data_IF_171812807952
#
_entry.id   IF_171812807952
#
_cell.length_a   1.000
_cell.length_b   1.000
_cell.length_c   1.000
_cell.angle_alpha   90.00
_cell.angle_beta   90.00
_cell.angle_gamma   90.00
#
_symmetry.space_group_name_H-M   'P 1'
#
loop_
_entity.id
_entity.type
_entity.pdbx_description
1 polymer ?
#
# COMPACT_ATOMS: atom_id res chain seq x y z
N UNK A 1 -14.06 15.20 -3.21
CA UNK A 1 -13.64 14.52 -4.54
C UNK A 1 -12.10 14.95 -4.10
N UNK A 2 -11.37 13.51 -4.20
CA UNK A 2 -9.86 13.41 -4.08
C UNK A 2 -9.44 13.43 -5.60
N UNK A 3 -8.82 14.56 -5.91
CA UNK A 3 -8.51 14.36 -7.39
C UNK A 3 -6.80 13.50 -7.05
N UNK A 4 -6.93 12.84 -8.82
CA UNK A 4 -5.53 12.08 -8.90
C UNK A 4 -4.74 12.69 -9.70
N UNK A 5 -3.58 12.88 -8.99
CA UNK A 5 -2.58 13.76 -10.11
C UNK A 5 -1.51 12.26 -10.58
N UNK A 6 -1.67 11.78 -11.83
CA UNK A 6 -0.91 10.91 -12.46
C UNK A 6 0.69 11.82 -12.87
N UNK A 7 1.73 10.92 -12.17
CA UNK A 7 2.57 11.64 -12.83
C UNK A 7 2.79 10.48 -14.32
N UNK A 8 3.58 10.94 -15.45
CA UNK A 8 4.01 9.72 -16.16
C UNK A 8 5.22 9.20 -15.91
N UNK A 9 6.19 10.15 -15.53
CA UNK A 9 7.52 9.55 -15.27
C UNK A 9 7.74 8.74 -14.14
N UNK A 10 6.32 8.52 -13.54
CA UNK A 10 6.63 7.43 -12.11
C UNK A 10 6.32 6.10 -12.93
N UNK A 11 5.41 6.27 -14.72
CA UNK A 11 5.20 4.91 -15.16
C UNK A 11 5.43 4.99 -16.33
N UNK A 12 6.63 5.17 -16.84
CA UNK A 12 7.69 5.13 -17.93
C UNK A 12 7.49 3.95 -18.16
N UNK A 13 8.04 3.93 -19.67
CA UNK A 13 8.53 2.60 -20.01
C UNK A 13 7.65 1.63 -20.27
N UNK A 14 7.46 0.23 -19.29
CA UNK A 14 6.40 -0.95 -20.06
C UNK A 14 5.20 -0.63 -18.92
N UNK A 15 5.55 0.51 -18.46
CA UNK A 15 4.06 1.14 -17.57
C UNK A 15 3.13 2.24 -19.00
N UNK A 16 3.47 1.89 -19.58
CA UNK A 16 3.00 3.67 -20.59
C UNK A 16 1.57 2.84 -20.80
N UNK A 17 1.06 1.81 -21.39
CA UNK A 17 -0.15 1.64 -21.68
C UNK A 17 -1.15 1.88 -20.30
N UNK A 18 -0.47 1.17 -18.87
CA UNK A 18 -1.20 1.54 -17.35
C UNK A 18 -1.78 2.58 -17.49
N UNK A 19 -0.27 3.45 -17.73
CA UNK A 19 -0.86 4.97 -17.58
C UNK A 19 -1.81 5.56 -17.92
N UNK A 20 -2.37 5.45 -19.04
CA UNK A 20 -3.10 6.02 -20.41
C UNK A 20 -4.29 5.55 -19.86
N UNK A 21 -3.92 3.93 -19.54
CA UNK A 21 -5.74 3.71 -19.03
C UNK A 21 -5.94 4.78 -17.53
N UNK A 22 -5.20 4.58 -16.62
CA UNK A 22 -5.67 4.88 -15.33
C UNK A 22 -5.50 6.48 -14.95
N UNK A 23 -4.72 7.30 -15.77
CA UNK A 23 -4.76 8.77 -16.15
C UNK A 23 -6.99 9.19 -16.64
N UNK A 24 -7.27 8.39 -17.08
CA UNK A 24 -8.26 8.40 -17.20
C UNK A 24 -9.23 8.52 -15.78
N UNK A 25 -9.11 8.19 -14.62
CA UNK A 25 -9.78 8.24 -13.77
C UNK A 25 -9.22 9.47 -13.19
N UNK A 26 -10.28 11.13 -12.85
CA UNK A 26 -10.00 11.60 -12.28
C UNK A 26 -9.86 12.11 -10.66
N UNK A 27 -10.53 11.09 -9.86
CA UNK A 27 -10.39 11.18 -9.23
C UNK A 27 -11.64 10.17 -8.24
N UNK A 28 -11.87 10.25 -6.98
CA UNK A 28 -12.81 9.61 -6.70
C UNK A 28 -13.29 10.50 -5.17
N UNK A 29 -14.86 10.07 -4.60
CA UNK A 29 -15.63 11.07 -3.56
C UNK A 29 -16.34 9.67 -3.01
N UNK A 30 -16.45 8.59 -3.46
CA UNK A 30 -17.02 7.72 -2.71
C UNK A 30 -15.81 6.42 -2.52
N UNK A 31 -16.90 5.36 -1.53
CA UNK A 31 -16.02 3.82 -1.78
C UNK A 31 -16.36 3.16 -2.86
N UNK A 32 -17.49 3.62 -3.23
CA UNK A 32 -17.49 2.47 -4.62
C UNK A 32 -16.36 3.23 -5.87
N UNK A 33 -16.55 4.20 -6.03
CA UNK A 33 -15.57 5.09 -6.87
C UNK A 33 -14.20 4.60 -6.69
N UNK A 34 -13.55 4.70 -5.50
CA UNK A 34 -12.55 4.54 -4.31
C UNK A 34 -12.08 2.91 -5.18
N UNK A 35 -12.72 1.83 -4.94
CA UNK A 35 -12.95 0.47 -5.17
C UNK A 35 -12.97 0.34 -6.79
N UNK A 36 -13.41 0.92 -7.79
CA UNK A 36 -13.69 1.02 -9.34
C UNK A 36 -12.55 1.10 -9.17
N UNK A 37 -11.55 2.15 -9.07
CA UNK A 37 -10.48 3.15 -8.90
C UNK A 37 -9.38 1.81 -8.98
N UNK A 38 -8.90 0.99 -8.02
CA UNK A 38 -8.35 0.18 -7.29
C UNK A 38 -8.50 -1.32 -8.69
N UNK A 39 -9.70 -1.52 -8.56
CA UNK A 39 -9.98 -2.74 -9.38
C UNK A 39 -9.29 -2.25 -11.00
N UNK A 40 -9.25 -1.16 -11.31
CA UNK A 40 -8.87 -0.75 -12.61
C UNK A 40 -7.41 -0.77 -12.40
N UNK A 41 -6.30 -0.25 -11.44
CA UNK A 41 -5.26 -0.41 -11.46
C UNK A 41 -5.05 -1.86 -11.06
N UNK A 42 -5.61 -2.67 -10.89
CA UNK A 42 -4.99 -4.73 -10.78
C UNK A 42 -5.59 -4.78 -11.81
N UNK A 43 -6.45 -4.33 -12.77
CA UNK A 43 -6.94 -4.82 -14.26
C UNK A 43 -5.54 -4.42 -15.34
N UNK A 44 -5.40 -3.01 -15.08
CA UNK A 44 -4.64 -2.46 -16.16
C UNK A 44 -3.08 -3.08 -16.21
N UNK A 45 -2.60 -3.88 -14.79
CA UNK A 45 -1.50 -4.02 -14.78
C UNK A 45 -0.40 -4.77 -15.81
N UNK A 46 0.77 -4.05 -16.49
CA UNK A 46 1.25 -4.85 -17.04
C UNK A 46 1.84 -6.22 -16.67
N UNK A 47 2.34 -6.98 -17.44
CA UNK A 47 2.45 -8.16 -17.27
C UNK A 47 4.54 -8.00 -16.81
N UNK A 48 4.43 -7.46 -15.99
CA UNK A 48 5.99 -6.88 -15.78
C UNK A 48 7.21 -8.21 -15.31
N UNK A 49 7.91 -8.43 -15.22
CA UNK A 49 8.93 -9.15 -14.75
C UNK A 49 8.65 -9.49 -13.07
N UNK A 50 9.13 -10.91 -12.34
CA UNK A 50 9.24 -11.27 -11.16
C UNK A 50 9.85 -10.68 -10.68
N UNK A 51 9.73 -9.39 -9.56
CA UNK A 51 10.64 -9.17 -8.34
C UNK A 51 10.65 -10.46 -7.50
N UNK A 52 11.72 -10.58 -7.08
CA UNK A 52 11.98 -11.48 -6.29
C UNK A 52 11.04 -11.75 -5.11
N UNK A 53 10.38 -13.10 -4.51
CA UNK A 53 9.42 -13.61 -3.93
C UNK A 53 9.17 -13.97 -2.54
N UNK A 54 11.17 -13.95 -2.35
CA UNK A 54 11.65 -15.24 -1.36
C UNK A 54 11.51 -14.58 0.16
N UNK A 55 11.48 -13.70 0.65
CA UNK A 55 11.01 -13.48 2.13
C UNK A 55 9.47 -12.99 1.76
N UNK A 56 8.75 -12.48 0.82
CA UNK A 56 7.38 -12.32 0.80
C UNK A 56 6.82 -13.98 1.24
N UNK A 57 7.42 -14.69 0.56
CA UNK A 57 6.80 -16.52 1.05
C UNK A 57 7.21 -16.76 2.29
N UNK A 58 8.47 -16.57 2.90
CA UNK A 58 8.64 -17.20 4.21
C UNK A 58 7.59 -16.45 5.00
N UNK A 59 7.40 -14.73 5.03
CA UNK A 59 6.46 -14.15 5.84
C UNK A 59 4.94 -14.66 5.61
N UNK A 60 4.45 -14.63 4.28
CA UNK A 60 3.30 -14.99 3.81
C UNK A 60 2.95 -16.58 4.82
N UNK A 61 3.58 -17.59 4.76
CA UNK A 61 3.52 -18.84 5.57
C UNK A 61 3.59 -18.94 6.73
N UNK A 62 4.42 -17.79 7.46
CA UNK A 62 4.69 -17.64 8.53
C UNK A 62 2.52 -17.02 9.10
N UNK A 63 2.36 -16.16 8.79
CA UNK A 63 1.29 -15.81 8.42
C UNK A 63 0.25 -16.77 8.47
N UNK A 64 0.28 -17.44 7.52
CA UNK A 64 -0.78 -18.63 7.03
C UNK A 64 -0.77 -19.42 8.28
N UNK A 65 0.41 -19.89 8.96
CA UNK A 65 0.59 -19.98 9.88
C UNK A 65 0.25 -20.69 11.36
N UNK A 66 -0.38 -18.76 11.17
CA UNK A 66 -0.27 -18.07 12.49
C UNK A 66 0.61 -18.15 13.57
N UNK A 67 2.17 -17.90 13.22
CA UNK A 67 3.27 -18.11 14.34
C UNK A 67 2.85 -16.76 14.90
N UNK A 68 3.48 -16.83 15.76
CA UNK A 68 3.75 -15.19 16.99
C UNK A 68 4.06 -14.17 16.29
N UNK A 69 3.68 -13.11 16.44
CA UNK A 69 3.76 -11.88 15.86
C UNK A 69 3.26 -11.78 14.47
N UNK A 70 2.54 -12.27 14.06
CA UNK A 70 1.62 -12.20 12.94
C UNK A 70 0.13 -12.11 13.21
N UNK A 71 -0.12 -10.99 12.05
CA UNK A 71 -1.57 -10.77 11.80
C UNK A 71 -2.30 -11.39 10.69
N UNK A 72 -3.09 -12.04 10.57
CA UNK A 72 -4.09 -11.98 9.04
C UNK A 72 -4.95 -11.18 9.22
N UNK A 73 -5.12 -11.05 7.70
CA UNK A 73 -6.16 -9.93 6.80
C UNK A 73 -6.22 -10.48 5.79
N UNK A 74 -7.20 -9.85 4.79
CA UNK A 74 -8.18 -10.37 4.16
C UNK A 74 -7.46 -10.11 2.67
N UNK A 75 -5.56 -9.41 2.74
CA UNK A 75 -5.29 -8.94 1.65
C UNK A 75 -3.69 -9.49 1.91
N UNK A 76 -3.66 -10.46 2.79
CA UNK A 76 -2.61 -11.04 3.43
C UNK A 76 -2.20 -10.94 4.75
N UNK A 77 -1.21 -10.15 5.31
CA UNK A 77 -0.98 -9.20 7.26
C UNK A 77 0.34 -9.03 7.18
N UNK A 78 0.11 -9.22 8.24
CA UNK A 78 1.37 -8.60 8.76
C UNK A 78 2.08 -9.13 9.38
N UNK A 79 4.11 -9.01 9.49
CA UNK A 79 5.23 -9.63 10.30
C UNK A 79 5.28 -8.89 10.93
N UNK A 80 5.36 -8.44 12.23
CA UNK A 80 5.24 -7.85 12.89
C UNK A 80 7.15 -8.26 13.68
N UNK A 81 8.15 -7.50 13.15
CA UNK A 81 9.54 -7.77 13.48
C UNK A 81 9.90 -7.23 14.65
N UNK A 82 9.43 -6.10 15.24
CA UNK A 82 9.51 -5.53 16.83
C UNK A 82 8.42 -5.00 16.84
N UNK A 83 8.17 -4.48 18.42
CA UNK A 83 7.39 -3.89 19.48
C UNK A 83 7.63 -3.57 20.12
N UNK A 84 8.17 -2.79 20.62
CA UNK A 84 8.61 -1.63 21.58
C UNK A 84 7.79 -0.38 21.86
N UNK A 85 6.69 -0.25 22.55
CA UNK A 85 6.24 1.10 22.44
C UNK A 85 7.17 1.89 23.22
N UNK A 86 7.04 2.97 22.43
CA UNK A 86 6.00 3.19 21.02
C UNK A 86 6.72 2.52 19.51
N UNK A 87 8.01 2.58 19.39
CA UNK A 87 8.48 1.77 18.01
C UNK A 87 7.69 0.55 18.02
N UNK A 88 7.21 0.64 16.80
CA UNK A 88 6.87 -0.60 15.77
C UNK A 88 7.98 -1.10 14.83
N UNK A 89 8.26 -2.20 14.31
CA UNK A 89 8.85 -2.16 12.88
C UNK A 89 7.98 -3.51 12.42
N UNK A 90 7.67 -3.76 10.92
CA UNK A 90 7.01 -4.56 10.98
C UNK A 90 6.87 -4.85 9.37
N UNK A 91 6.21 -5.89 8.57
CA UNK A 91 6.11 -6.38 6.89
C UNK A 91 4.91 -5.99 6.95
N UNK A 92 4.14 -5.46 5.89
CA UNK A 92 3.28 -5.54 5.21
C UNK A 92 3.28 -6.76 4.37
N UNK A 93 2.89 -7.77 4.40
CA UNK A 93 2.88 -8.88 3.04
C UNK A 93 1.23 -8.87 2.52
N UNK A 94 1.41 -8.09 1.21
CA UNK A 94 0.37 -7.77 0.37
C UNK A 94 0.00 -8.56 -0.71
N UNK A 95 -0.87 -9.71 -0.71
CA UNK A 95 -1.01 -10.59 -2.09
C UNK A 95 -1.27 -9.81 -3.34
N UNK A 96 -0.44 -10.19 -4.12
CA UNK A 96 -1.35 -10.06 -5.41
C UNK A 96 -2.93 -9.80 -5.79
N UNK A 97 -3.25 -8.73 -5.95
CA UNK A 97 -4.69 -8.60 -6.66
C UNK A 97 -5.55 -7.88 -5.67
N UNK A 98 -4.89 -7.81 -4.21
CA UNK A 98 -5.59 -6.72 -2.95
C UNK A 98 -5.11 -5.65 -3.04
N UNK A 99 -5.65 -4.81 -2.81
CA UNK A 99 -5.50 -3.24 -1.85
C UNK A 99 -6.13 -3.21 0.01
N UNK A 100 -5.32 -2.40 0.20
CA UNK A 100 -5.24 -1.80 2.04
C UNK A 100 -6.52 -0.54 1.33
N UNK A 101 -6.88 -0.13 2.42
CA UNK A 101 -7.94 0.60 2.83
C UNK A 101 -7.40 2.15 2.57
N UNK A 102 -8.24 2.72 2.16
CA UNK A 102 -7.36 4.23 1.83
C UNK A 102 -7.76 4.91 3.31
N UNK A 103 -6.69 5.03 4.36
CA UNK A 103 -6.20 5.57 5.53
C UNK A 103 -6.10 6.27 5.63
N UNK A 104 -5.86 6.56 7.29
CA UNK A 104 -4.93 7.99 7.40
C UNK A 104 -4.57 7.46 9.09
N UNK A 105 -3.44 7.83 9.92
CA UNK A 105 -3.30 8.16 11.50
C UNK A 105 -3.33 9.32 12.41
N UNK A 106 -3.85 9.25 13.18
CA UNK A 106 -4.42 10.35 13.66
C UNK A 106 -2.89 10.80 14.80
N UNK A 107 -2.36 10.12 14.93
CA UNK A 107 -0.73 10.63 15.60
C UNK A 107 0.28 9.89 15.08
N UNK A 108 0.25 8.42 14.61
CA UNK A 108 1.20 7.34 14.59
C UNK A 108 2.31 8.49 13.19
N UNK A 109 4.08 8.59 13.49
CA UNK A 109 4.22 9.10 12.31
C UNK A 109 5.08 7.62 11.83
N UNK A 110 4.60 7.55 10.30
CA UNK A 110 5.72 6.22 9.81
C UNK A 110 6.19 6.54 8.32
N UNK A 111 7.26 5.65 8.22
CA UNK A 111 8.02 5.27 7.37
C UNK A 111 7.43 3.98 6.52
N UNK A 112 7.72 3.72 5.16
CA UNK A 112 7.92 2.57 4.07
C UNK A 112 8.67 2.87 3.50
N UNK A 113 9.36 1.46 3.23
CA UNK A 113 10.15 0.79 2.49
C UNK A 113 9.71 -0.11 1.39
N UNK A 114 9.80 -0.22 0.16
CA UNK A 114 9.52 -1.59 -0.50
C UNK A 114 10.57 -2.45 -0.42
N UNK A 115 10.30 -3.72 0.00
CA UNK A 115 11.62 -4.29 0.31
C UNK A 115 11.40 -5.83 -1.04
N UNK A 116 10.13 -6.13 -1.72
CA UNK A 116 9.76 -7.07 -2.76
C UNK A 116 8.91 -6.92 -3.22
N UNK A 117 8.61 -7.29 -4.56
CA UNK A 117 7.53 -6.91 -5.42
C UNK A 117 7.46 -5.59 -6.30
N UNK A 118 5.75 -5.51 -6.67
CA UNK A 118 5.85 -4.21 -7.10
C UNK A 118 3.92 -3.83 -6.77
N UNK A 119 3.77 -2.60 -7.28
CA UNK A 119 2.39 -2.09 -6.74
C UNK A 119 2.44 -0.44 -7.11
N UNK A 120 1.20 0.40 -6.19
CA UNK A 120 1.19 1.61 -6.95
C UNK A 120 0.83 2.24 -5.37
N UNK A 121 1.39 3.36 -4.72
CA UNK A 121 0.73 3.80 -3.70
C UNK A 121 0.13 5.13 -3.92
N UNK A 122 -1.18 5.34 -3.64
CA UNK A 122 -1.79 6.75 -3.35
C UNK A 122 -1.70 7.34 -2.28
N UNK A 123 -1.26 8.48 -2.15
CA UNK A 123 -0.54 9.44 -1.44
C UNK A 123 -1.00 10.90 -1.81
N UNK A 124 -1.94 11.06 -0.02
CA UNK A 124 -2.07 12.91 0.16
C UNK A 124 -1.62 13.62 -0.93
N UNK A 125 -1.24 14.71 -1.09
CA UNK A 125 -0.11 15.45 -1.18
C UNK A 125 -0.90 16.93 -1.32
N UNK A 126 -0.72 18.19 -0.77
CA UNK A 126 -1.32 19.24 -0.58
C UNK A 126 -3.15 18.98 -1.07
N UNK A 127 -3.70 19.61 -2.68
CA UNK A 127 -4.89 19.00 -3.07
C UNK A 127 -5.42 18.09 -3.26
N UNK A 128 -4.09 17.03 -3.79
CA UNK A 128 -4.71 16.15 -4.80
C UNK A 128 -4.13 15.00 -4.29
N UNK A 129 -4.25 13.53 -4.65
CA UNK A 129 -3.74 12.36 -4.63
C UNK A 129 -2.63 11.71 -5.59
N UNK A 130 -1.47 11.76 -4.78
CA UNK A 130 -0.19 11.50 -6.29
C UNK A 130 -0.39 10.12 -6.16
N UNK A 131 -0.21 9.76 -7.30
CA UNK A 131 -0.36 7.83 -8.11
C UNK A 131 0.82 8.24 -8.49
N UNK A 132 1.39 7.09 -7.51
CA UNK A 132 3.24 6.91 -7.46
C UNK A 132 3.52 4.69 -7.52
N UNK A 133 4.76 4.72 -7.97
CA UNK A 133 4.71 3.51 -8.69
C UNK A 133 5.91 2.87 -7.18
N UNK A 134 5.61 1.74 -7.10
CA UNK A 134 6.13 0.94 -5.56
C UNK A 134 6.81 0.35 -6.44
N UNK A 135 7.78 -0.38 -6.00
CA UNK A 135 9.37 -1.16 -6.56
C UNK A 135 10.38 -1.27 -5.66
N UNK A 136 11.03 -2.35 -5.48
CA UNK A 136 12.23 -2.20 -4.45
C UNK A 136 13.23 -0.83 -4.02
N UNK A 137 13.22 -0.36 -2.82
CA UNK A 137 14.16 1.02 -2.73
C UNK A 137 13.34 1.79 -2.51
N UNK A 138 12.14 1.65 -3.39
CA UNK A 138 11.04 2.62 -3.10
C UNK A 138 10.55 3.37 -1.27
N UNK A 139 10.96 4.45 -1.16
CA UNK A 139 10.72 5.00 0.11
C UNK A 139 9.34 6.07 0.20
N UNK A 140 8.34 5.57 1.28
CA UNK A 140 7.19 6.95 1.46
C UNK A 140 7.34 7.51 3.11
N UNK A 141 7.55 8.30 3.51
CA UNK A 141 6.85 8.97 4.87
C UNK A 141 5.88 9.13 5.32
N UNK A 142 4.86 8.82 6.25
CA UNK A 142 3.61 9.08 6.17
C UNK A 142 3.60 10.49 7.66
N UNK A 143 3.20 11.74 7.66
CA UNK A 143 2.77 12.51 8.82
C UNK A 143 1.37 12.14 9.24
N UNK A 144 1.50 12.58 10.69
CA UNK A 144 -0.07 12.44 11.12
C UNK A 144 -0.84 13.09 10.13
N UNK A 145 -1.94 12.32 9.51
CA UNK A 145 -3.21 13.11 9.10
C UNK A 145 -2.90 12.13 7.59
N UNK A 146 -2.08 12.32 7.27
CA UNK A 146 -1.51 11.71 5.81
C UNK A 146 -2.41 10.34 5.29
N UNK A 147 -3.28 11.32 3.81
CA UNK A 147 -4.20 9.93 3.71
C UNK A 147 -3.63 8.86 2.65
N UNK A 148 -3.52 8.25 2.64
CA UNK A 148 -2.64 7.03 1.83
C UNK A 148 -3.61 5.55 1.53
N UNK A 149 -2.91 4.82 0.69
CA UNK A 149 -3.58 3.22 0.51
C UNK A 149 -2.58 3.17 -0.32
N UNK A 150 -2.21 1.81 -0.41
CA UNK A 150 -1.15 0.45 -1.33
C UNK A 150 -2.22 -0.18 -2.16
N UNK A 151 -1.96 -0.44 -3.36
CA UNK A 151 -2.65 -1.70 -4.15
C UNK A 151 -1.69 -1.98 -4.60
N UNK A 152 -1.73 -3.58 -4.70
CA UNK A 152 -0.60 -4.87 -4.88
C UNK A 152 -1.54 -5.56 -6.25
N UNK A 153 -0.94 -4.94 -7.34
CA UNK A 153 -1.51 -5.81 -8.38
C UNK A 153 -0.18 -7.45 -8.55
N UNK A 154 0.78 -7.22 -7.97
CA UNK A 154 1.73 -8.59 -7.45
C UNK A 154 1.64 -8.34 -6.09
N UNK A 155 2.27 -9.85 -5.54
CA UNK A 155 2.72 -10.00 -4.60
C UNK A 155 3.56 -8.90 -3.95
N UNK A 156 3.65 -7.78 -2.71
CA UNK A 156 4.22 -6.92 -2.63
C UNK A 156 4.45 -7.01 -0.80
N UNK A 157 6.01 -6.66 -1.13
CA UNK A 157 6.91 -7.10 0.47
C UNK A 157 6.80 -4.94 0.58
N UNK A 158 6.65 -4.89 2.24
CA UNK A 158 6.96 -3.83 2.48
C UNK A 158 7.31 -3.66 4.18
N UNK A 159 8.59 -3.27 3.88
CA UNK A 159 8.78 -2.76 5.72
C UNK A 159 7.76 -1.77 5.77
N UNK A 160 7.73 -1.35 6.89
CA UNK A 160 7.09 -0.21 7.69
C UNK A 160 7.74 -0.20 9.43
N UNK A 161 8.47 1.34 9.23
CA UNK A 161 8.58 1.76 10.80
C UNK A 161 8.09 3.16 11.45
N UNK A 162 7.29 2.55 12.78
CA UNK A 162 6.57 3.96 12.81
C UNK A 162 7.11 3.61 14.90
N UNK A 163 6.04 4.90 14.68
CA UNK A 163 6.13 5.67 16.33
C UNK A 163 4.27 5.68 16.58
N UNK A 164 4.07 4.68 17.42
CA UNK A 164 2.50 4.11 17.65
C UNK A 164 2.46 4.92 19.23
N UNK A 165 2.07 5.54 19.28
CA UNK A 165 1.26 6.01 20.64
C UNK A 165 0.65 5.33 20.94
N UNK A 166 -0.72 5.21 20.64
CA UNK A 166 -2.11 4.78 21.00
C UNK A 166 -2.03 2.95 20.99
N UNK A 167 -1.37 2.41 20.14
CA UNK A 167 -0.95 0.75 19.73
C UNK A 167 -1.69 0.70 18.51
N UNK A 168 -1.26 -0.26 17.88
CA UNK A 168 -0.93 -0.52 16.61
C UNK A 168 -2.46 -0.44 15.62
N UNK A 169 -3.64 -0.60 15.93
CA UNK A 169 -4.73 -0.55 15.21
C UNK A 169 -5.73 0.53 16.13
N UNK A 170 -5.44 1.45 17.07
CA UNK A 170 -6.25 2.30 17.92
C UNK A 170 -6.06 3.71 16.94
N UNK A 171 -4.79 3.96 16.32
CA UNK A 171 -4.80 5.07 15.73
C UNK A 171 -5.06 5.20 13.83
N UNK A 172 -5.97 4.08 13.46
CA UNK A 172 -6.29 3.92 12.38
C UNK A 172 -7.33 4.76 12.13
N UNK A 173 -7.83 5.48 11.47
CA UNK A 173 -8.92 6.25 10.08
C UNK A 173 -9.33 5.91 8.84
N UNK A 174 -10.34 4.65 8.67
CA UNK A 174 -10.63 3.94 7.60
C UNK A 174 -11.57 5.27 6.97
N UNK A 175 -11.11 5.76 5.36
CA UNK A 175 -11.79 6.43 4.78
C UNK A 175 -12.55 5.87 4.01
N UNK A 176 -11.94 4.91 3.09
CA UNK A 176 -12.73 3.96 2.50
C UNK A 176 -11.96 2.38 2.32
N UNK A 177 -13.04 1.89 2.70
CA UNK A 177 -12.65 -0.01 2.37
C UNK A 177 -12.61 -0.89 1.01
N UNK A 178 -12.12 -1.63 1.20
CA UNK A 178 -11.74 -2.59 -0.31
C UNK A 178 -12.87 -3.35 -0.19
N UNK A 179 -13.58 -3.66 -1.33
CA UNK A 179 -14.58 -3.90 -1.89
C UNK A 179 -14.45 -5.69 -2.87
#
# INVERSE_FOLDING_TARGET
>A
MYRLDHDKAEFAGPYNDFFEEICQFKGFSTEDEFNLFCKKVLEAWPQANEHGVNKFNEYLEGIEEKKENTISTPWGGVFITKHEHPLVEKFLVVKGGHYLSFEKHDEKEEHLEVFEGEGVLLQRKGDGIAVRRLYPGVEADFAPGEEHCIIAPKDLLIFEKSLDHKGMDKDLVFLFNPS
#
